data_IF_113969621205
#
_entry.id   IF_113969621205
#
_cell.length_a   1.000
_cell.length_b   1.000
_cell.length_c   1.000
_cell.angle_alpha   90.00
_cell.angle_beta   90.00
_cell.angle_gamma   90.00
#
_symmetry.space_group_name_H-M   'P 1'
#
loop_
_entity.id
_entity.type
_entity.pdbx_description
1 polymer ?
#
# COMPACT_ATOMS: atom_id res chain seq x y z
N UNK A 1 -21.14 -11.34 27.89
CA UNK A 1 -21.35 -9.88 28.00
C UNK A 1 -22.09 -9.68 26.50
N UNK A 2 -23.25 -9.29 25.89
CA UNK A 2 -24.21 -8.72 24.99
C UNK A 2 -23.73 -7.50 23.97
N UNK A 3 -23.13 -7.95 23.29
CA UNK A 3 -22.93 -6.16 22.40
C UNK A 3 -24.06 -5.81 22.13
N UNK A 4 -24.47 -4.24 22.50
CA UNK A 4 -25.35 -3.62 22.20
C UNK A 4 -25.12 -2.50 21.37
N UNK A 5 -25.73 -2.45 20.29
CA UNK A 5 -25.67 -1.99 18.89
C UNK A 5 -25.99 -0.36 19.30
N UNK A 6 -25.40 0.71 18.76
CA UNK A 6 -26.08 1.91 19.01
C UNK A 6 -27.75 1.70 18.40
N UNK A 7 -28.10 2.42 19.10
CA UNK A 7 -30.17 2.48 18.39
C UNK A 7 -29.77 3.16 16.82
N UNK A 8 -30.08 2.52 15.95
CA UNK A 8 -30.52 3.31 14.61
C UNK A 8 -29.01 3.10 13.56
N UNK A 9 -27.85 2.26 14.02
CA UNK A 9 -27.03 1.46 13.26
C UNK A 9 -26.98 0.37 12.73
N UNK A 10 -26.34 0.18 11.24
CA UNK A 10 -26.06 -1.01 11.10
C UNK A 10 -24.93 -1.66 11.91
N UNK A 11 -24.51 -2.91 12.22
CA UNK A 11 -23.02 -2.69 12.17
C UNK A 11 -22.38 -2.76 11.35
N UNK A 12 -21.02 -1.98 11.42
CA UNK A 12 -20.13 -1.91 10.63
C UNK A 12 -19.72 -2.88 10.58
N UNK A 13 -19.14 -3.69 10.20
CA UNK A 13 -17.98 -4.92 9.42
C UNK A 13 -16.94 -4.18 9.13
N UNK A 14 -15.62 -4.71 9.39
CA UNK A 14 -14.41 -4.56 9.65
C UNK A 14 -14.21 -4.38 7.56
N UNK A 15 -13.52 -3.47 6.91
CA UNK A 15 -13.69 -3.50 5.41
C UNK A 15 -12.04 -3.52 5.46
N UNK A 16 -11.66 -4.53 5.10
CA UNK A 16 -10.57 -4.91 4.42
C UNK A 16 -10.26 -4.91 2.63
N UNK A 17 -9.01 -4.94 2.12
CA UNK A 17 -8.76 -5.52 0.77
C UNK A 17 -7.07 -5.45 0.67
N UNK A 18 -7.01 -6.95 -0.19
CA UNK A 18 -5.59 -7.15 -0.08
C UNK A 18 -5.06 -7.29 -1.93
N UNK A 19 -3.82 -6.43 -1.93
CA UNK A 19 -3.73 -6.09 -3.39
C UNK A 19 -2.12 -6.68 -3.82
N UNK A 20 -1.68 -7.08 -4.71
CA UNK A 20 -0.61 -7.25 -5.23
C UNK A 20 0.55 -6.45 -5.61
N UNK A 21 1.20 -6.25 -5.24
CA UNK A 21 2.35 -4.95 -6.26
C UNK A 21 3.15 -6.00 -6.77
N UNK A 22 3.48 -4.89 -8.01
CA UNK A 22 4.22 -5.63 -8.74
C UNK A 22 5.53 -4.32 -9.44
N UNK A 23 6.67 -4.48 -10.57
CA UNK A 23 6.66 -3.64 -11.05
C UNK A 23 8.33 -2.99 -10.33
N UNK A 24 9.13 -2.19 -10.94
CA UNK A 24 10.38 -1.79 -10.78
C UNK A 24 11.02 -0.34 -11.42
N UNK A 25 10.12 0.27 -10.04
CA UNK A 25 10.41 2.15 -10.56
C UNK A 25 11.62 2.02 -10.34
N UNK A 26 11.89 3.56 -11.24
CA UNK A 26 12.70 4.10 -10.68
C UNK A 26 12.83 5.25 -9.45
N UNK A 27 13.94 5.72 -9.10
CA UNK A 27 13.77 6.44 -8.20
C UNK A 27 12.81 7.88 -8.63
N UNK A 28 11.49 8.03 -7.52
CA UNK A 28 10.69 8.96 -7.71
C UNK A 28 9.32 8.04 -8.79
N UNK A 29 9.64 7.03 -9.14
CA UNK A 29 8.55 6.23 -10.14
C UNK A 29 8.01 5.57 -8.82
N UNK A 30 6.46 4.92 -8.87
CA UNK A 30 5.63 4.12 -8.54
C UNK A 30 5.76 3.00 -8.55
N UNK A 31 5.07 1.77 -7.63
CA UNK A 31 4.82 0.52 -7.93
C UNK A 31 3.49 0.26 -8.48
N UNK A 32 3.15 -0.48 -9.21
CA UNK A 32 1.81 -0.87 -9.80
C UNK A 32 0.96 -1.77 -8.71
N UNK A 33 -0.03 -1.34 -9.16
CA UNK A 33 -1.39 -2.20 -7.80
C UNK A 33 -1.65 -3.05 -9.03
N UNK A 34 -1.18 -4.16 -8.81
CA UNK A 34 -1.83 -5.49 -10.02
C UNK A 34 -3.09 -6.22 -10.29
N UNK A 35 -3.49 -6.68 -8.84
CA UNK A 35 -4.75 -7.70 -8.87
C UNK A 35 -5.08 -7.66 -7.31
N UNK A 36 -6.54 -6.95 -7.46
CA UNK A 36 -7.12 -7.41 -5.97
C UNK A 36 -7.54 -8.89 -5.50
N UNK A 37 -6.81 -9.39 -4.56
CA UNK A 37 -6.80 -10.79 -4.34
C UNK A 37 -8.20 -10.90 -4.02
N UNK A 38 -8.56 -10.41 -2.21
CA UNK A 38 -9.66 -10.19 -1.89
C UNK A 38 -9.91 -8.79 -1.51
N UNK A 39 -11.33 -8.67 -0.98
CA UNK A 39 -11.72 -7.68 -0.15
C UNK A 39 -12.97 -7.83 0.58
N UNK A 40 -13.35 -6.65 1.34
CA UNK A 40 -14.84 -6.45 1.99
C UNK A 40 -15.38 -5.22 1.85
N UNK A 41 -14.67 -4.54 0.84
CA UNK A 41 -15.39 -3.13 1.09
C UNK A 41 -16.69 -3.31 0.64
N UNK A 42 -17.65 -2.37 0.73
CA UNK A 42 -18.77 -1.92 0.15
C UNK A 42 -18.58 -1.47 -1.05
N UNK A 43 -17.65 -0.63 -1.56
CA UNK A 43 -17.25 0.11 -3.07
C UNK A 43 -15.51 -0.71 -3.11
N UNK A 44 -15.40 -1.19 -3.83
CA UNK A 44 -13.99 -1.89 -4.22
C UNK A 44 -12.92 -0.82 -4.43
N UNK A 45 -11.64 -1.04 -4.30
CA UNK A 45 -10.67 -0.41 -5.01
C UNK A 45 -10.87 -0.01 -6.39
N UNK A 46 -10.71 0.88 -7.11
CA UNK A 46 -10.09 0.96 -8.69
C UNK A 46 -8.64 1.06 -8.91
N UNK A 47 -8.77 0.91 -10.24
CA UNK A 47 -7.45 1.38 -10.79
C UNK A 47 -6.26 0.27 -10.98
N UNK A 48 -6.57 -1.16 -10.73
CA UNK A 48 -5.82 -1.85 -10.84
C UNK A 48 -4.83 -1.76 -12.43
N UNK A 49 -4.05 -2.28 -12.32
CA UNK A 49 -2.88 -2.42 -13.39
C UNK A 49 -2.18 -1.47 -13.78
N UNK A 50 -2.57 -0.14 -12.61
CA UNK A 50 -1.63 1.08 -12.61
C UNK A 50 -1.66 1.25 -11.64
N UNK A 51 -0.27 2.45 -11.68
CA UNK A 51 0.36 3.25 -10.26
C UNK A 51 -0.40 4.21 -9.31
N UNK A 52 -1.90 3.84 -9.93
CA UNK A 52 -2.91 5.17 -8.94
C UNK A 52 -3.91 4.16 -8.32
N UNK A 53 -4.06 4.17 -7.05
CA UNK A 53 -5.22 3.09 -6.71
C UNK A 53 -6.10 4.05 -6.28
N UNK A 54 -7.53 4.08 -6.76
CA UNK A 54 -8.65 5.20 -6.08
C UNK A 54 -9.20 4.36 -5.24
N UNK A 55 -9.32 5.31 -4.39
CA UNK A 55 -10.36 4.74 -3.30
C UNK A 55 -11.80 5.35 -2.62
N UNK A 56 -12.99 4.85 -2.31
CA UNK A 56 -13.50 6.05 -2.35
C UNK A 56 -13.18 7.09 -0.84
N UNK A 57 -14.33 7.69 -0.63
CA UNK A 57 -14.16 8.69 0.62
C UNK A 57 -14.12 8.10 2.03
N UNK A 58 -13.32 8.03 2.78
CA UNK A 58 -13.26 7.46 4.16
C UNK A 58 -11.80 7.82 4.43
N UNK A 59 -11.95 7.03 5.95
CA UNK A 59 -10.24 7.12 7.14
C UNK A 59 -10.14 5.26 6.80
N UNK A 60 -8.83 5.33 6.48
CA UNK A 60 -8.30 3.69 5.88
C UNK A 60 -6.58 4.23 6.79
N UNK A 61 -6.27 2.96 6.88
CA UNK A 61 -4.59 2.47 7.10
C UNK A 61 -4.43 1.61 6.20
N UNK A 62 -3.09 2.18 5.82
CA UNK A 62 -2.36 1.12 4.79
C UNK A 62 -1.12 0.44 5.05
N UNK A 63 -0.73 -1.00 4.34
CA UNK A 63 0.37 -1.56 4.83
C UNK A 63 0.93 -2.13 3.95
N UNK A 64 2.06 -1.55 3.14
CA UNK A 64 2.65 -2.21 1.96
C UNK A 64 3.93 -3.29 2.21
N UNK A 65 3.64 -4.30 2.07
CA UNK A 65 5.01 -5.29 2.35
C UNK A 65 5.58 -6.18 0.78
N UNK A 66 6.54 -5.05 0.81
CA UNK A 66 7.77 -5.51 -0.29
C UNK A 66 8.77 -6.40 -0.43
N UNK A 67 8.17 -7.75 -1.44
CA UNK A 67 9.40 -8.93 -1.60
C UNK A 67 10.29 -8.36 -2.58
N UNK A 68 11.87 -7.97 -2.45
CA UNK A 68 11.96 -7.35 -3.59
C UNK A 68 13.61 -8.40 -4.09
N UNK A 69 13.87 -8.62 -5.44
CA UNK A 69 15.07 -9.21 -5.71
C UNK A 69 16.16 -8.06 -6.10
N UNK A 70 17.18 -8.19 -5.51
CA UNK A 70 18.34 -7.09 -5.98
C UNK A 70 19.66 -7.99 -6.71
N UNK A 71 19.64 -7.07 -8.07
CA UNK A 71 21.44 -7.74 -7.75
C UNK A 71 22.72 -7.46 -7.35
N UNK A 72 22.77 -6.07 -6.48
CA UNK A 72 23.81 -5.79 -5.62
C UNK A 72 23.16 -5.92 -4.17
N UNK A 73 24.15 -6.32 -3.30
CA UNK A 73 23.67 -6.44 -1.83
C UNK A 73 23.69 -5.25 -1.12
N UNK A 74 24.31 -4.11 -1.32
CA UNK A 74 24.65 -3.52 -1.14
C UNK A 74 23.41 -1.48 -1.02
N UNK A 75 22.89 -2.16 -1.94
CA UNK A 75 22.03 -0.91 -2.37
C UNK A 75 20.61 -1.07 -1.21
N UNK A 76 20.43 0.47 -1.05
CA UNK A 76 19.03 0.38 0.25
C UNK A 76 18.12 1.34 -1.15
N UNK A 77 16.95 0.45 -1.27
CA UNK A 77 15.40 1.65 -1.42
C UNK A 77 14.84 1.55 -0.38
N UNK A 78 14.19 2.78 -0.49
CA UNK A 78 12.86 3.61 0.02
C UNK A 78 11.76 3.82 -0.72
N UNK A 79 11.00 3.49 0.54
CA UNK A 79 9.02 3.44 -0.58
C UNK A 79 8.56 4.06 0.36
N UNK A 80 7.62 4.69 0.00
CA UNK A 80 6.72 5.42 0.99
C UNK A 80 5.24 5.66 -0.12
N UNK A 81 3.76 5.64 1.37
CA UNK A 81 2.70 6.14 0.55
C UNK A 81 2.86 7.71 -0.14
N UNK A 82 1.92 7.57 -1.03
CA UNK A 82 1.41 9.24 -1.06
C UNK A 82 -0.06 9.14 -1.63
N UNK A 83 -0.63 9.69 -0.87
CA UNK A 83 -2.16 9.92 -0.91
C UNK A 83 -2.49 11.52 -1.64
N UNK A 84 -2.88 11.39 -2.43
CA UNK A 84 -3.31 13.05 -3.01
C UNK A 84 -2.13 13.73 -3.14
N UNK A 85 -1.47 13.35 -3.71
CA UNK A 85 -0.03 14.20 -3.82
C UNK A 85 0.83 14.49 -2.72
N UNK A 86 0.24 13.69 -1.50
CA UNK A 86 1.38 13.77 -0.60
C UNK A 86 2.10 12.68 -0.35
N UNK A 87 3.19 12.89 0.27
CA UNK A 87 3.51 11.26 1.10
C UNK A 87 3.27 11.52 2.71
N UNK A 88 2.37 10.26 2.77
CA UNK A 88 1.91 10.06 4.14
C UNK A 88 2.77 9.05 4.36
N UNK A 89 2.72 8.82 6.13
CA UNK A 89 3.21 7.10 6.82
C UNK A 89 4.73 7.43 6.78
N UNK A 90 5.02 6.31 7.42
CA UNK A 90 6.37 5.79 7.65
C UNK A 90 7.06 5.43 6.17
N UNK A 91 8.58 5.99 5.77
CA UNK A 91 9.47 5.42 4.83
C UNK A 91 10.11 3.79 5.26
N UNK A 92 9.36 2.91 4.06
CA UNK A 92 10.15 1.77 4.35
C UNK A 92 11.56 1.65 3.79
N UNK A 93 12.10 0.68 4.14
CA UNK A 93 13.82 0.16 3.60
C UNK A 93 13.25 -1.25 3.35
N UNK A 94 14.37 -1.40 2.29
CA UNK A 94 15.12 -2.60 2.31
C UNK A 94 16.69 -2.80 3.20
N UNK A 95 16.53 -4.13 3.93
CA UNK A 95 17.81 -3.92 4.06
C UNK A 95 18.84 -4.49 3.32
N UNK A 96 20.47 -4.07 3.95
CA UNK A 96 21.14 -4.04 3.18
C UNK A 96 21.88 -5.02 2.50
N UNK A 97 21.47 -6.58 3.33
CA UNK A 97 22.27 -7.69 2.98
C UNK A 97 21.10 -8.77 2.67
N UNK A 98 20.00 -8.34 2.27
CA UNK A 98 18.57 -9.28 2.36
C UNK A 98 18.62 -9.45 1.02
N UNK A 99 18.60 -10.63 0.06
CA UNK A 99 17.69 -10.52 -1.77
C UNK A 99 16.42 -10.43 -1.42
N UNK A 100 15.73 -10.20 -0.30
CA UNK A 100 14.37 -11.35 -0.26
C UNK A 100 13.39 -10.60 0.77
N UNK A 101 13.71 -9.39 1.40
CA UNK A 101 12.93 -8.06 1.98
C UNK A 101 13.14 -7.40 2.34
N UNK A 102 11.97 -6.54 1.88
CA UNK A 102 11.66 -5.51 2.11
C UNK A 102 11.17 -5.15 3.65
N UNK A 103 11.47 -4.10 4.12
CA UNK A 103 10.49 -3.55 5.57
C UNK A 103 9.18 -2.76 5.09
N UNK A 104 8.28 -2.73 6.13
CA UNK A 104 7.14 -2.45 5.63
C UNK A 104 6.75 -0.82 5.86
N UNK A 105 6.18 -0.37 4.82
CA UNK A 105 5.88 0.90 5.14
C UNK A 105 4.32 1.08 5.49
N UNK A 106 4.25 2.04 6.42
CA UNK A 106 2.88 1.99 6.92
C UNK A 106 2.19 3.46 7.01
N UNK A 107 0.79 3.89 6.27
CA UNK A 107 0.17 5.14 6.66
C UNK A 107 -0.84 4.94 7.34
N UNK A 108 -2.07 6.27 7.53
CA UNK A 108 -3.18 6.27 7.43
C UNK A 108 -3.29 7.80 7.11
N UNK A 109 -4.80 7.88 6.51
CA UNK A 109 -5.38 8.82 5.52
C UNK A 109 -6.99 8.93 5.20
N UNK A 110 -7.38 9.99 5.73
CA UNK A 110 -8.79 10.63 5.68
C UNK A 110 -9.15 11.53 4.64
N UNK A 111 -10.02 11.34 3.84
CA UNK A 111 -10.34 12.44 2.92
C UNK A 111 -11.60 12.32 3.21
N UNK A 112 -12.38 13.32 2.92
CA UNK A 112 -13.95 13.76 2.52
C UNK A 112 -14.06 13.54 0.99
N UNK A 113 -13.41 13.37 0.12
CA UNK A 113 -13.24 12.73 -1.49
C UNK A 113 -12.76 11.47 -1.59
N UNK A 114 -12.39 11.28 -3.08
CA UNK A 114 -12.05 9.66 -3.89
C UNK A 114 -10.69 10.11 -3.25
N UNK A 115 -10.06 9.02 -2.82
CA UNK A 115 -8.20 9.15 -2.34
C UNK A 115 -7.83 8.57 -3.87
N UNK A 116 -6.62 9.17 -4.03
CA UNK A 116 -5.70 9.01 -5.00
C UNK A 116 -4.27 8.23 -4.40
N UNK A 117 -4.07 6.96 -4.06
CA UNK A 117 -3.24 6.47 -3.46
C UNK A 117 -1.94 5.67 -4.34
N UNK A 118 -0.60 6.10 -3.97
CA UNK A 118 0.16 5.38 -4.99
C UNK A 118 1.18 4.65 -3.81
N UNK A 119 2.68 4.20 -4.23
CA UNK A 119 3.51 3.45 -3.38
C UNK A 119 4.78 4.61 -4.04
N UNK A 120 5.28 5.22 -3.79
CA UNK A 120 6.19 5.78 -4.48
C UNK A 120 7.98 4.92 -4.02
N UNK A 121 8.76 5.07 -4.61
CA UNK A 121 10.29 4.67 -4.50
C UNK A 121 10.68 6.00 -4.90
N UNK A 122 11.25 6.47 -3.25
CA UNK A 122 11.78 7.71 -2.77
C UNK A 122 12.79 7.35 -2.76
N UNK A 123 13.72 7.11 -2.67
CA UNK A 123 15.55 6.89 -2.89
C UNK A 123 15.59 5.21 -3.34
N UNK A 124 16.24 5.40 -4.70
CA UNK A 124 16.58 3.95 -5.43
C UNK A 124 18.89 4.43 -5.80
N UNK A 125 18.97 3.54 -5.21
CA UNK A 125 20.83 3.93 -5.45
C UNK A 125 21.27 3.90 -6.57
N UNK A 126 21.15 2.39 -6.90
CA UNK A 126 21.82 2.01 -8.80
C UNK A 126 21.06 1.49 -9.38
N UNK A 127 20.19 0.78 -9.05
CA UNK A 127 19.31 -0.27 -9.74
C UNK A 127 18.19 -0.53 -9.23
N UNK A 128 16.98 -0.40 -10.56
CA UNK A 128 15.41 -0.74 -9.58
C UNK A 128 15.33 -1.70 -8.77
N UNK A 129 14.69 -1.86 -8.17
CA UNK A 129 14.72 -3.25 -7.26
C UNK A 129 13.28 -4.36 -8.48
N UNK A 130 13.42 -5.61 -8.47
CA UNK A 130 12.12 -5.81 -8.81
C UNK A 130 11.62 -6.76 -7.98
N UNK A 131 9.95 -6.18 -7.86
CA UNK A 131 9.03 -6.91 -6.87
C UNK A 131 8.60 -8.12 -7.01
N UNK A 132 8.89 -9.34 -6.29
CA UNK A 132 8.50 -10.77 -6.33
C UNK A 132 7.39 -10.96 -6.13
N UNK A 133 6.72 -11.98 -6.52
CA UNK A 133 4.92 -12.08 -6.51
C UNK A 133 4.36 -12.22 -4.71
N UNK A 134 5.00 -12.14 -4.04
CA UNK A 134 5.04 -11.77 -2.23
C UNK A 134 4.36 -10.47 -2.08
N UNK A 135 5.04 -9.69 -2.94
CA UNK A 135 4.66 -8.53 -2.62
C UNK A 135 3.71 -7.71 -2.56
N UNK A 136 2.69 -7.40 -1.25
CA UNK A 136 1.40 -6.99 -1.19
C UNK A 136 1.14 -5.38 -0.35
N UNK A 137 0.06 -4.82 -0.94
CA UNK A 137 -0.23 -4.26 0.32
C UNK A 137 -2.26 -4.69 1.02
N UNK A 138 -1.92 -4.35 2.21
CA UNK A 138 -3.19 -4.43 2.91
C UNK A 138 -3.73 -3.01 2.84
N UNK A 139 -4.76 -2.88 3.10
CA UNK A 139 -5.92 -1.60 3.21
C UNK A 139 -7.01 -2.05 4.04
N UNK A 140 -7.14 -0.94 5.16
CA UNK A 140 -8.33 -1.23 6.22
C UNK A 140 -8.98 0.08 6.29
N UNK A 141 -10.13 0.15 6.15
CA UNK A 141 -10.96 1.31 6.01
C UNK A 141 -11.34 1.15 7.60
N UNK A 142 -11.32 2.65 8.43
CA UNK A 142 -11.52 2.33 10.01
C UNK A 142 -12.55 3.39 10.59
N UNK A 143 -13.23 3.30 9.34
CA UNK A 143 -14.42 4.58 9.66
C UNK A 143 -15.91 3.67 9.71
#
# INVERSE_FOLDING_TARGET
MSYIAPSGGAVKRLQIAEITLSGSPAANGYFTFSTLEDHTFDTAPTGLNSTVLSLAAGSYMFRACLDVTRTNHNQNYQFQFEADGNLIGRVGHTGLYSNTRADVSEGVYRSSSAISLKIEAVAIETSAPTLTSGSKLFIWRVD
#
